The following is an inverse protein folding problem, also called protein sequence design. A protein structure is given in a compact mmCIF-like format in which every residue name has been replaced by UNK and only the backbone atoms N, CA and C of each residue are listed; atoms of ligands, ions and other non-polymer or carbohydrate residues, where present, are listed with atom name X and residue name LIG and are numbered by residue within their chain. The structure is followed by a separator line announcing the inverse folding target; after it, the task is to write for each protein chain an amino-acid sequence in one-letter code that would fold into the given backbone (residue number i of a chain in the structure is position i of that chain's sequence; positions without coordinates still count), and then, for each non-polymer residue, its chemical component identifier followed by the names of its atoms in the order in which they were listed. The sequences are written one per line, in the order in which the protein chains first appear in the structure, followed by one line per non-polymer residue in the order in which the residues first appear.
data_IF_744502010880
#
_entry.id   IF_744502010880
#
_cell.length_a   1.000
_cell.length_b   1.000
_cell.length_c   1.000
_cell.angle_alpha   90.00
_cell.angle_beta   90.00
_cell.angle_gamma   90.00
#
_symmetry.space_group_name_H-M   'P 1'
#
loop_
_entity.id
_entity.type
_entity.pdbx_description
1 polymer ?
#
# COMPACT_ATOMS: atom_id res chain seq x y z
N UNK A 1 -13.37 -2.74 11.23
CA UNK A 1 -11.99 -2.10 11.23
C UNK A 1 -11.16 -2.04 9.86
N UNK A 2 -10.80 -0.53 9.82
CA UNK A 2 -10.05 -0.50 8.46
C UNK A 2 -8.64 -0.91 8.53
N UNK A 3 -8.05 -1.31 7.06
CA UNK A 3 -6.49 -1.49 7.05
C UNK A 3 -5.95 -0.43 6.23
N UNK A 4 -4.31 -0.09 6.50
CA UNK A 4 -3.58 0.81 5.99
C UNK A 4 -2.35 0.14 5.86
N UNK A 5 -2.31 -0.16 4.47
CA UNK A 5 -0.52 -0.29 3.76
C UNK A 5 0.12 0.86 3.83
N UNK A 6 1.35 0.76 4.47
CA UNK A 6 1.90 2.21 4.05
C UNK A 6 2.97 1.93 2.58
N UNK A 7 2.97 2.57 1.72
CA UNK A 7 3.30 2.01 0.36
C UNK A 7 4.13 3.20 -0.75
N UNK A 8 4.16 4.35 0.38
CA UNK A 8 4.76 5.63 -0.42
C UNK A 8 5.80 5.49 -0.67
N UNK A 9 6.73 4.76 -0.18
CA UNK A 9 8.41 4.87 -0.49
C UNK A 9 9.25 5.16 -1.30
N UNK A 10 9.77 6.02 -1.68
CA UNK A 10 10.88 6.00 -3.04
C UNK A 10 11.74 4.56 -2.97
N UNK A 11 11.69 4.06 -1.47
CA UNK A 11 12.78 2.81 -1.63
C UNK A 11 14.32 3.11 -2.01
N UNK A 12 14.89 4.04 -2.34
CA UNK A 12 16.19 4.53 -3.10
C UNK A 12 17.52 3.35 -2.01
N UNK A 13 17.46 2.60 -1.10
CA UNK A 13 18.31 1.86 -0.87
C UNK A 13 18.19 0.60 -1.75
N UNK A 14 17.30 0.47 -2.37
CA UNK A 14 17.86 -0.90 -3.31
C UNK A 14 17.42 -0.53 -4.55
N UNK A 15 17.59 0.42 -5.32
CA UNK A 15 18.11 0.55 -6.54
C UNK A 15 19.55 -0.43 -7.00
N UNK A 16 19.10 -0.56 -8.19
CA UNK A 16 18.36 -0.54 -9.17
C UNK A 16 16.89 -0.69 -9.47
N UNK A 17 16.71 -1.87 -8.78
CA UNK A 17 15.62 -2.29 -8.69
C UNK A 17 14.28 -1.81 -8.41
N UNK A 18 14.29 -0.32 -7.50
CA UNK A 18 13.42 0.66 -7.35
C UNK A 18 13.30 1.23 -8.16
N UNK A 19 13.74 1.41 -9.31
CA UNK A 19 13.87 3.02 -10.13
C UNK A 19 12.69 2.91 -10.64
N UNK A 20 12.24 1.79 -10.86
CA UNK A 20 10.91 1.56 -11.64
C UNK A 20 9.63 1.08 -11.16
N UNK A 21 9.99 0.46 -10.34
CA UNK A 21 8.89 -0.69 -8.98
C UNK A 21 8.78 -0.23 -8.42
N UNK A 22 8.22 0.04 -7.30
CA UNK A 22 7.69 0.38 -5.96
C UNK A 22 8.19 -0.99 -5.45
N UNK A 23 9.03 -1.25 -4.09
CA UNK A 23 9.19 -1.70 -3.14
C UNK A 23 8.27 -3.34 -2.80
N UNK A 24 7.27 -2.87 -2.12
CA UNK A 24 6.35 -3.72 -2.05
C UNK A 24 5.10 -4.76 -3.30
N UNK A 25 5.63 -3.90 -4.36
CA UNK A 25 6.00 -5.00 -5.65
C UNK A 25 6.62 -5.76 -6.16
N UNK A 26 7.55 -5.55 -5.74
CA UNK A 26 8.81 -6.33 -6.05
C UNK A 26 8.55 -7.93 -5.56
N UNK A 27 8.69 -9.32 -6.38
CA UNK A 27 8.26 -10.71 -6.26
C UNK A 27 9.49 -10.99 -5.12
N UNK A 28 8.74 -11.59 -3.90
CA UNK A 28 9.09 -12.61 -3.04
C UNK A 28 8.62 -13.93 -3.09
N UNK A 29 9.33 -14.42 -3.64
CA UNK A 29 8.85 -16.14 -3.26
C UNK A 29 7.86 -16.68 -4.55
N UNK A 30 7.34 -15.40 -5.70
CA UNK A 30 7.08 -15.49 -6.90
C UNK A 30 5.96 -14.89 -6.68
N UNK A 31 5.57 -14.00 -5.55
CA UNK A 31 4.50 -12.93 -5.32
C UNK A 31 4.62 -11.92 -5.06
N UNK A 32 4.13 -10.81 -5.67
CA UNK A 32 4.49 -9.25 -4.73
C UNK A 32 4.60 -9.28 -3.28
N UNK A 33 5.40 -8.56 -3.08
CA UNK A 33 5.66 -8.51 -1.41
C UNK A 33 4.38 -8.25 -0.79
N UNK A 34 3.66 -6.99 -1.12
CA UNK A 34 2.41 -6.88 -0.63
C UNK A 34 0.93 -8.13 -0.49
N UNK A 35 1.42 -8.98 -1.65
CA UNK A 35 0.18 -9.83 -1.14
C UNK A 35 0.89 -11.11 0.15
N UNK A 36 1.89 -11.03 0.40
CA UNK A 36 2.07 -11.29 1.71
C UNK A 36 2.01 -10.80 2.90
N UNK A 37 1.69 -9.69 2.61
CA UNK A 37 1.27 -8.41 3.78
C UNK A 37 -0.17 -9.06 3.82
N UNK A 38 -0.73 -8.61 3.28
CA UNK A 38 -2.42 -9.06 2.92
C UNK A 38 -2.54 -10.65 3.66
N UNK A 39 -2.27 -11.48 2.62
CA UNK A 39 -2.04 -12.51 3.60
C UNK A 39 -2.17 -13.12 5.04
N UNK A 40 -1.02 -12.07 5.46
CA UNK A 40 -0.87 -12.23 7.06
C UNK A 40 -1.61 -11.60 7.73
N UNK A 41 -1.69 -10.63 7.50
CA UNK A 41 -3.48 -9.80 8.08
C UNK A 41 -4.60 -10.41 7.62
N UNK A 42 -4.85 -10.70 6.74
CA UNK A 42 -6.69 -11.75 6.38
C UNK A 42 -6.63 -12.40 7.68
N UNK A 43 -5.85 -13.12 8.42
CA UNK A 43 -5.61 -14.02 9.81
C UNK A 43 -6.47 -13.04 10.61
N UNK A 44 -6.59 -11.63 11.07
CA UNK A 44 -7.06 -10.73 12.35
C UNK A 44 -8.72 -10.98 11.85
N UNK A 45 -9.46 -11.19 10.53
CA UNK A 45 -10.30 -11.17 10.46
C UNK A 45 -11.11 -9.47 10.86
N UNK A 46 -12.48 -9.62 10.02
CA UNK A 46 -12.96 -8.19 10.35
C UNK A 46 -12.72 -6.94 9.75
N UNK A 47 -11.92 -6.61 9.25
CA UNK A 47 -11.64 -5.96 7.75
C UNK A 47 -11.89 -6.02 6.54
N UNK A 48 -12.71 -4.70 6.82
CA UNK A 48 -13.82 -4.60 5.38
C UNK A 48 -13.07 -3.67 4.35
N UNK A 49 -12.30 -3.23 4.95
CA UNK A 49 -11.58 -2.27 3.69
C UNK A 49 -10.30 -2.36 3.70
N UNK A 50 -9.10 -2.11 2.87
CA UNK A 50 -7.55 -2.12 2.64
C UNK A 50 -7.64 -0.89 1.89
N UNK A 51 -6.87 0.04 2.87
CA UNK A 51 -6.37 1.36 1.89
C UNK A 51 -4.65 0.89 1.62
N UNK A 52 -4.33 1.30 0.46
CA UNK A 52 -2.91 1.09 0.61
C UNK A 52 -2.53 2.31 -0.27
N UNK A 53 -1.54 3.35 0.52
CA UNK A 53 -0.92 4.95 0.10
C UNK A 53 0.03 4.38 -0.20
N UNK A 54 0.15 5.19 -1.59
CA UNK A 54 1.51 5.77 -2.28
C UNK A 54 1.56 6.98 -2.57
N UNK A 55 2.72 7.35 -3.41
CA UNK A 55 3.27 8.03 -4.08
C UNK A 55 2.83 8.50 -5.25
N UNK A 56 2.86 9.73 -6.03
CA UNK A 56 2.20 9.91 -7.24
C UNK A 56 3.45 8.83 -8.44
N UNK A 57 4.54 8.94 -8.40
CA UNK A 57 5.60 8.15 -9.14
C UNK A 57 5.22 6.73 -9.23
N UNK A 58 4.47 6.07 -8.09
CA UNK A 58 3.96 4.32 -8.37
C UNK A 58 2.52 4.15 -8.10
N UNK A 59 1.97 5.32 -8.17
CA UNK A 59 0.21 5.05 -7.97
C UNK A 59 -0.33 4.39 -9.24
N UNK A 60 0.25 4.25 -10.63
CA UNK A 60 0.19 3.71 -11.98
C UNK A 60 0.34 2.09 -11.70
N UNK A 61 1.49 1.79 -10.89
CA UNK A 61 1.55 0.34 -10.79
C UNK A 61 1.03 -0.25 -9.41
N UNK A 62 0.35 0.23 -8.46
CA UNK A 62 -0.43 0.13 -7.56
C UNK A 62 -2.05 -0.06 -8.03
N UNK A 63 -2.60 0.92 -8.55
CA UNK A 63 -3.75 0.45 -9.57
C UNK A 63 -3.94 -0.47 -10.50
N UNK A 64 -2.86 -0.74 -11.43
CA UNK A 64 -2.52 -1.81 -12.15
C UNK A 64 -2.46 -3.30 -11.44
N UNK A 65 -1.84 -3.11 -10.39
CA UNK A 65 -1.98 -3.90 -9.61
C UNK A 65 -3.51 -4.49 -8.48
N UNK A 66 -3.64 -3.72 -8.49
CA UNK A 66 -5.17 -3.53 -7.21
C UNK A 66 -6.74 -4.12 -8.31
N UNK A 67 -6.22 -3.94 -9.77
CA UNK A 67 -7.17 -4.45 -10.55
C UNK A 67 -6.57 -6.12 -11.22
N UNK A 68 -5.88 -6.26 -11.13
CA UNK A 68 -5.81 -7.78 -11.46
C UNK A 68 -5.50 -8.29 -10.18
N UNK A 69 -5.51 -7.81 -8.82
CA UNK A 69 -5.59 -8.20 -7.79
C UNK A 69 -7.33 -8.60 -7.02
N UNK A 70 -7.85 -7.66 -7.66
CA UNK A 70 -9.43 -8.09 -7.75
C UNK A 70 -9.88 -8.84 -8.87
N UNK A 71 -9.58 -9.18 -9.71
CA UNK A 71 -10.09 -10.11 -10.43
C UNK A 71 -9.92 -11.50 -10.05
N UNK A 72 -8.56 -11.45 -9.23
CA UNK A 72 -8.02 -12.99 -8.76
C UNK A 72 -9.11 -13.47 -7.44
N UNK A 73 -9.53 -12.19 -6.30
CA UNK A 73 -9.69 -12.25 -5.61
C UNK A 73 -11.13 -10.77 -5.32
N UNK A 74 -12.30 -11.44 -5.86
CA UNK A 74 -13.43 -10.83 -6.22
C UNK A 74 -14.30 -9.77 -5.25
N UNK A 75 -14.01 -10.56 -3.79
CA UNK A 75 -14.22 -10.10 -2.85
C UNK A 75 -13.25 -8.99 -1.80
N UNK A 76 -12.38 -8.91 -2.72
CA UNK A 76 -11.70 -7.93 -1.66
C UNK A 76 -11.69 -6.80 -2.18
N UNK A 77 -12.38 -5.89 -0.92
CA UNK A 77 -12.06 -4.14 -0.60
C UNK A 77 -10.88 -3.88 -0.44
N UNK A 78 -10.45 -2.93 -1.91
CA UNK A 78 -8.92 -2.25 -1.90
C UNK A 78 -9.31 -0.87 -2.36
N UNK A 79 -8.51 0.60 -2.22
CA UNK A 79 -8.45 1.39 -2.54
C UNK A 79 -6.94 1.29 -2.65
N UNK A 80 -6.32 2.31 -3.81
CA UNK A 80 -5.09 3.26 -3.88
C UNK A 80 -5.53 4.53 -3.34
N UNK A 81 -4.19 4.95 -2.53
CA UNK A 81 -4.80 6.41 -1.89
C UNK A 81 -3.41 6.71 -2.62
N UNK A 82 -3.15 7.44 -3.71
CA UNK A 82 -2.26 8.25 -3.90
C UNK A 82 -2.00 9.91 -3.09
N UNK A 83 -0.95 10.17 -2.17
CA UNK A 83 -0.83 11.18 -1.56
C UNK A 83 -0.32 12.59 -2.45
N UNK A 84 -0.10 12.69 -3.65
CA UNK A 84 0.46 13.47 -4.68
C UNK A 84 2.13 13.80 -4.38
N UNK A 85 2.66 13.06 -3.82
CA UNK A 85 4.52 13.22 -3.27
C UNK A 85 4.84 12.98 -4.73
N UNK A 86 5.81 13.93 -5.42
CA UNK A 86 6.47 13.20 -6.55
C UNK A 86 7.91 12.80 -6.52
N UNK A 87 8.75 13.09 -5.14
CA UNK A 87 9.99 13.05 -4.75
C UNK A 87 10.19 12.16 -3.56
N UNK A 88 11.62 11.96 -3.22
CA UNK A 88 12.32 11.92 -2.32
C UNK A 88 12.16 12.40 -0.60
N UNK A 89 12.52 13.70 -1.23
CA UNK A 89 12.20 15.06 -0.36
C UNK A 89 10.86 16.02 0.04
N UNK A 90 9.76 15.64 -0.66
CA UNK A 90 8.52 16.31 -0.25
C UNK A 90 7.92 15.39 -0.03
N UNK A 91 8.30 13.68 0.36
CA UNK A 91 6.99 12.90 1.16
C UNK A 91 6.76 13.32 1.95
N UNK A 92 5.50 12.56 2.72
CA UNK A 92 4.98 13.05 3.62
C UNK A 92 5.92 12.03 5.12
N UNK A 93 6.40 10.98 4.84
CA UNK A 93 6.65 9.52 5.58
C UNK A 93 5.29 9.70 6.20
N UNK A 94 5.67 7.85 6.90
CA UNK A 94 4.79 7.30 7.32
C UNK A 94 3.85 7.68 7.91
N UNK A 95 3.92 8.76 9.23
CA UNK A 95 2.84 9.34 9.93
C UNK A 95 2.10 10.20 8.92
N UNK A 96 2.74 11.02 8.35
CA UNK A 96 2.17 11.42 7.76
C UNK A 96 0.87 11.18 6.43
N UNK A 97 1.65 10.34 5.79
CA UNK A 97 0.83 8.99 5.19
C UNK A 97 -0.05 8.72 5.59
N UNK A 98 -0.57 7.76 6.63
CA UNK A 98 -1.20 7.81 8.06
C UNK A 98 -2.45 8.56 8.05
N UNK A 99 -1.93 9.75 8.41
CA UNK A 99 -2.85 11.11 8.56
C UNK A 99 -3.57 11.13 7.40
N UNK A 100 -2.95 11.53 6.52
CA UNK A 100 -3.58 11.70 5.08
C UNK A 100 -4.75 11.06 4.74
N UNK A 101 -4.40 9.18 5.07
CA UNK A 101 -5.40 8.74 4.69
C UNK A 101 -6.84 8.99 5.54
N UNK A 102 -6.67 8.81 6.76
CA UNK A 102 -7.37 9.00 7.89
C UNK A 102 -8.49 10.40 7.49
N UNK A 103 -7.56 11.25 7.27
CA UNK A 103 -8.20 12.59 6.91
C UNK A 103 -9.14 12.84 5.38
N UNK A 104 -8.48 12.35 4.24
CA UNK A 104 -9.18 12.34 3.23
C UNK A 104 -10.03 11.06 3.37
N UNK A 105 -10.21 9.64 3.66
CA UNK A 105 -11.44 8.87 3.78
C UNK A 105 -12.16 8.77 4.86
N UNK A 106 -11.90 10.07 5.78
CA UNK A 106 -13.10 10.64 6.45
C UNK A 106 -13.06 8.91 7.75
N UNK A 107 -11.84 8.70 7.94
CA UNK A 107 -11.64 7.21 9.07
C UNK A 107 -12.24 7.17 10.63
N UNK A 108 -13.24 6.70 10.99
CA UNK A 108 -13.76 7.13 12.40
C UNK A 108 -13.94 5.43 12.56
N UNK A 109 -13.08 4.58 12.58
CA UNK A 109 -13.36 3.23 12.71
C UNK A 109 -11.61 2.31 13.41
N UNK A 110 -11.44 1.51 14.02
CA UNK A 110 -10.76 1.23 14.70
C UNK A 110 -9.56 0.75 13.40
N UNK A 111 -8.46 1.00 13.42
CA UNK A 111 -7.45 0.79 12.13
C UNK A 111 -6.42 -0.18 12.37
N UNK A 112 -6.08 -1.13 11.43
CA UNK A 112 -4.55 -1.72 11.41
C UNK A 112 -3.71 -0.92 10.45
N UNK A 113 -2.73 -0.28 11.15
CA UNK A 113 -2.02 -0.05 9.91
C UNK A 113 -0.91 -1.14 9.71
N UNK A 114 0.51 -0.89 9.00
CA UNK A 114 1.47 -2.41 7.94
C UNK A 114 1.86 -1.30 7.29
N UNK A 115 3.39 -1.88 7.67
CA UNK A 115 4.69 -1.80 6.22
C UNK A 115 4.04 -2.47 5.26
N UNK A 116 4.19 -1.81 4.22
CA UNK A 116 4.24 -2.48 2.66
C UNK A 116 5.14 -3.69 2.53
N UNK A 117 6.11 -3.60 3.40
CA UNK A 117 7.15 -4.65 3.34
C UNK A 117 7.15 -5.72 4.67
N UNK A 118 6.20 -5.94 5.87
CA UNK A 118 5.88 -6.71 6.95
C UNK A 118 5.76 -7.99 6.55
N UNK A 119 6.74 -8.75 5.98
CA UNK A 119 6.47 -10.39 5.59
C UNK A 119 5.85 -11.13 7.35
#
# INVERSE_FOLDING_TARGET
MKQIILAAGYATRLHPLTEHTPKPLLPVGGRPMIEHVLASSAAIGGIDQTFVVTNEKFADHFENWLAEYQKAQPDFNGAIINDGTRTNEDRLGAIGDLQYVIEREAIDDDLLVIAGDNL
#
